data_IF_403587546404
#
_entry.id   IF_403587546404
#
_cell.length_a   1.000
_cell.length_b   1.000
_cell.length_c   1.000
_cell.angle_alpha   90.00
_cell.angle_beta   90.00
_cell.angle_gamma   90.00
#
_symmetry.space_group_name_H-M   'P 1'
#
loop_
_entity.id
_entity.type
_entity.pdbx_description
1 polymer ?
#
# COMPACT_ATOMS: atom_id res chain seq x y z
N UNK A 1 2.42 -17.30 4.65
CA UNK A 1 2.96 -15.74 4.27
C UNK A 1 4.20 -16.35 2.40
N UNK A 2 4.66 -17.09 2.76
CA UNK A 2 5.55 -17.84 1.98
C UNK A 2 5.26 -18.19 0.00
N UNK A 3 4.16 -17.85 0.25
CA UNK A 3 3.43 -17.87 -1.02
C UNK A 3 3.33 -16.97 -2.09
N UNK A 4 3.53 -15.82 -1.39
CA UNK A 4 3.47 -13.97 -1.59
C UNK A 4 5.22 -13.99 -2.56
N UNK A 5 6.42 -14.02 -2.15
CA UNK A 5 7.45 -13.90 -2.49
C UNK A 5 7.72 -14.62 -3.89
N UNK A 6 6.92 -15.33 -4.98
CA UNK A 6 6.73 -15.43 -6.14
C UNK A 6 5.81 -14.57 -6.90
N UNK A 7 5.40 -13.76 -6.53
CA UNK A 7 4.63 -12.87 -6.62
C UNK A 7 5.43 -11.19 -7.39
N UNK A 8 6.69 -11.44 -6.79
CA UNK A 8 7.94 -10.14 -7.44
C UNK A 8 8.78 -10.93 -7.99
N UNK A 9 8.57 -10.91 -9.74
CA UNK A 9 9.62 -11.70 -10.21
C UNK A 9 10.20 -10.58 -10.62
N UNK A 10 11.04 -10.23 -10.58
CA UNK A 10 12.02 -9.07 -11.59
C UNK A 10 11.79 -7.40 -10.83
N UNK A 11 11.04 -7.73 -9.35
CA UNK A 11 11.46 -6.46 -8.57
C UNK A 11 9.36 -5.64 -9.20
N UNK A 12 9.19 -6.84 -9.91
CA UNK A 12 7.56 -5.82 -10.17
C UNK A 12 6.88 -6.58 -9.30
N UNK A 13 5.61 -5.63 -8.51
CA UNK A 13 4.56 -6.51 -8.09
C UNK A 13 3.43 -6.81 -9.39
N UNK A 14 3.12 -8.09 -8.94
CA UNK A 14 2.20 -8.73 -10.20
C UNK A 14 1.22 -8.47 -9.45
N UNK A 15 0.09 -7.21 -10.60
CA UNK A 15 -0.94 -6.93 -10.15
C UNK A 15 -1.79 -8.28 -9.87
N UNK A 16 -2.72 -8.88 -8.94
CA UNK A 16 -3.61 -9.73 -8.84
C UNK A 16 -4.77 -9.60 -10.05
N UNK A 17 -4.95 -10.42 -10.69
CA UNK A 17 -5.80 -10.53 -11.82
C UNK A 17 -7.43 -10.66 -10.97
N UNK A 18 -7.64 -9.39 -9.97
CA UNK A 18 -8.53 -9.62 -8.82
C UNK A 18 -9.43 -8.52 -9.37
N UNK A 19 -10.74 -8.45 -8.38
CA UNK A 19 -11.63 -7.54 -8.56
C UNK A 19 -11.37 -6.05 -7.66
N UNK A 20 -10.41 -5.37 -8.38
CA UNK A 20 -9.94 -3.97 -7.44
C UNK A 20 -10.81 -2.92 -8.53
N UNK A 21 -11.29 -2.04 -8.43
CA UNK A 21 -11.88 -0.59 -8.67
C UNK A 21 -12.86 -1.37 -9.53
N UNK A 22 -13.71 -1.70 -8.86
CA UNK A 22 -15.25 -2.67 -9.46
C UNK A 22 -16.22 -1.82 -9.43
N UNK A 23 -17.03 -2.21 -9.83
CA UNK A 23 -18.47 -1.65 -9.52
C UNK A 23 -19.69 -2.20 -8.11
N UNK A 24 -19.19 -3.84 -7.92
CA UNK A 24 -19.63 -4.63 -6.94
C UNK A 24 -18.54 -5.82 -6.65
N UNK A 25 -19.10 -6.51 -5.57
CA UNK A 25 -18.41 -7.78 -5.27
C UNK A 25 -18.77 -8.98 -6.43
N UNK A 26 -18.44 -9.67 -6.78
CA UNK A 26 -18.03 -10.68 -7.92
C UNK A 26 -18.54 -11.68 -7.07
N UNK A 27 -18.83 -13.27 -7.80
CA UNK A 27 -18.99 -14.44 -7.39
C UNK A 27 -17.73 -15.01 -7.12
N UNK A 28 -17.31 -16.01 -5.81
CA UNK A 28 -16.35 -16.17 -5.86
C UNK A 28 -15.54 -17.17 -7.81
N UNK A 29 -14.10 -16.73 -7.84
CA UNK A 29 -13.33 -17.52 -8.51
C UNK A 29 -14.16 -16.77 -10.15
N UNK A 30 -14.99 -15.56 -9.86
CA UNK A 30 -15.69 -15.30 -11.68
C UNK A 30 -13.99 -14.17 -11.98
N UNK A 31 -13.06 -14.24 -11.74
CA UNK A 31 -11.51 -13.50 -11.87
C UNK A 31 -10.32 -14.51 -11.76
N UNK A 32 -9.41 -14.61 -12.62
CA UNK A 32 -8.86 -15.77 -12.62
C UNK A 32 -7.73 -15.64 -11.22
N UNK A 33 -7.98 -14.97 -10.13
CA UNK A 33 -7.09 -14.31 -9.25
C UNK A 33 -6.53 -15.70 -8.07
N UNK A 34 -5.94 -16.87 -8.71
CA UNK A 34 -5.64 -17.78 -7.38
C UNK A 34 -4.52 -17.79 -6.88
N UNK A 35 -4.59 -17.78 -5.53
CA UNK A 35 -3.60 -18.31 -4.61
C UNK A 35 -2.41 -19.05 -4.98
N UNK A 36 -1.33 -19.11 -4.10
CA UNK A 36 -0.72 -20.58 -4.66
C UNK A 36 -0.99 -21.34 -3.93
N UNK A 37 -2.19 -21.49 -3.18
CA UNK A 37 -2.41 -22.86 -2.19
C UNK A 37 -4.16 -23.16 -3.00
N UNK A 38 -4.28 -22.78 -4.13
CA UNK A 38 -5.55 -22.67 -4.98
C UNK A 38 -6.94 -22.17 -4.46
N UNK A 39 -6.73 -21.18 -3.41
CA UNK A 39 -7.36 -20.46 -3.07
C UNK A 39 -8.00 -19.33 -4.54
N UNK A 40 -8.93 -18.79 -4.69
CA UNK A 40 -9.81 -17.76 -4.97
C UNK A 40 -9.74 -16.66 -4.34
N UNK A 41 -9.92 -15.33 -5.12
CA UNK A 41 -10.16 -14.17 -4.17
C UNK A 41 -9.29 -13.87 -3.16
N UNK A 42 -8.38 -14.03 -2.69
CA UNK A 42 -7.54 -13.72 -1.87
C UNK A 42 -7.66 -12.50 -1.82
N UNK A 43 -7.09 -11.64 -2.97
CA UNK A 43 -6.86 -10.26 -3.01
C UNK A 43 -8.30 -9.52 -3.68
N UNK A 44 -8.60 -8.44 -3.35
CA UNK A 44 -9.37 -7.61 -3.94
C UNK A 44 -11.22 -8.51 -3.62
N UNK A 45 -12.18 -8.49 -4.37
CA UNK A 45 -13.26 -8.84 -4.21
C UNK A 45 -14.22 -7.98 -2.86
N UNK A 46 -14.28 -8.73 -1.37
CA UNK A 46 -14.07 -8.18 -0.08
C UNK A 46 -12.89 -7.95 0.48
N UNK A 47 -12.90 -7.25 1.24
CA UNK A 47 -11.98 -7.92 2.21
C UNK A 47 -12.33 -8.55 3.49
N UNK A 48 -11.72 -9.24 4.06
CA UNK A 48 -11.59 -10.77 4.15
C UNK A 48 -11.91 -10.32 6.33
N UNK A 49 -12.89 -10.31 6.99
CA UNK A 49 -12.30 -10.43 8.39
C UNK A 49 -11.11 -11.86 8.86
N UNK A 50 -10.18 -11.23 9.44
CA UNK A 50 -9.52 -12.20 10.33
C UNK A 50 -9.79 -12.11 12.19
N UNK A 51 -9.24 -13.49 12.59
CA UNK A 51 -9.23 -13.35 13.96
C UNK A 51 -8.93 -12.40 14.99
N UNK A 52 -7.63 -11.97 14.76
CA UNK A 52 -6.45 -10.95 14.90
C UNK A 52 -7.23 -9.94 15.31
N UNK A 53 -7.19 -9.55 16.94
CA UNK A 53 -7.59 -8.27 17.34
C UNK A 53 -6.49 -7.08 17.17
N UNK A 54 -6.83 -6.03 16.84
CA UNK A 54 -5.85 -4.91 16.91
C UNK A 54 -6.59 -3.93 17.85
N UNK A 55 -5.87 -3.83 19.17
CA UNK A 55 -6.31 -2.90 19.91
C UNK A 55 -7.77 -3.63 20.59
N UNK A 56 -8.85 -2.77 20.61
CA UNK A 56 -10.27 -3.23 20.28
C UNK A 56 -11.06 -3.42 19.53
N UNK A 57 -10.64 -3.15 18.11
CA UNK A 57 -10.54 -3.63 17.13
C UNK A 57 -10.65 -4.85 16.35
N UNK A 58 -11.04 -5.37 14.80
CA UNK A 58 -10.66 -6.29 14.63
C UNK A 58 -9.84 -6.45 13.16
N UNK A 59 -8.78 -7.05 12.77
CA UNK A 59 -7.70 -6.89 11.27
C UNK A 59 -8.67 -7.33 10.30
N UNK A 60 -8.59 -7.00 9.50
CA UNK A 60 -9.22 -7.18 7.74
C UNK A 60 -8.51 -7.30 6.61
N UNK A 61 -8.66 -8.15 5.89
CA UNK A 61 -7.15 -7.89 5.28
C UNK A 61 -7.90 -8.21 3.56
N UNK A 62 -6.98 -8.18 2.42
CA UNK A 62 -7.42 -8.61 1.14
C UNK A 62 -7.64 -7.41 0.39
N UNK A 63 -7.87 -6.18 0.54
CA UNK A 63 -8.87 -5.24 -0.44
C UNK A 63 -9.63 -5.55 -0.50
N UNK A 64 -10.31 -4.42 -1.39
CA UNK A 64 -11.90 -4.91 -2.01
C UNK A 64 -12.16 -4.23 -3.26
N UNK A 65 -13.54 -4.54 -4.25
CA UNK A 65 -13.82 -4.31 -5.46
C UNK A 65 -13.70 -2.85 -5.14
N UNK A 66 -13.95 -2.09 -4.46
CA UNK A 66 -14.01 -0.29 -4.12
C UNK A 66 -12.65 0.16 -3.70
N UNK A 67 -11.35 -0.95 -3.86
CA UNK A 67 -10.12 -0.29 -3.36
C UNK A 67 -9.09 -0.55 -4.79
N UNK A 68 -8.10 -0.11 -4.33
CA UNK A 68 -6.35 -0.08 -5.44
C UNK A 68 -6.22 -1.43 -4.89
N UNK A 69 -5.26 -2.37 -5.92
CA UNK A 69 -4.59 -3.03 -6.01
C UNK A 69 -3.51 -3.08 -4.75
N UNK A 70 -3.13 -1.84 -4.00
CA UNK A 70 -2.35 -1.57 -3.18
C UNK A 70 -3.22 -1.99 -1.71
N UNK A 71 -4.44 -1.88 -1.70
CA UNK A 71 -5.00 -2.33 -0.57
C UNK A 71 -5.12 -3.83 -0.06
N UNK A 72 -3.96 -4.44 -1.20
CA UNK A 72 -3.90 -5.96 -0.88
C UNK A 72 -2.61 -6.07 -0.11
N UNK A 73 -1.98 -4.87 0.04
CA UNK A 73 -0.73 -5.36 0.90
C UNK A 73 -0.58 -4.66 2.14
N UNK A 74 -1.96 -3.57 2.17
CA UNK A 74 -2.58 -3.12 3.77
C UNK A 74 -2.88 -4.24 4.80
N UNK A 75 -2.73 -4.07 5.84
CA UNK A 75 -3.76 -4.40 7.09
C UNK A 75 -4.30 -3.71 7.54
N UNK A 76 -5.87 -3.58 7.55
CA UNK A 76 -6.63 -2.23 8.46
C UNK A 76 -7.17 -3.37 9.56
N UNK A 77 -7.63 -2.35 10.25
CA UNK A 77 -8.38 -2.68 11.72
C UNK A 77 -9.80 -1.95 11.50
N UNK A 78 -11.05 -2.61 11.84
CA UNK A 78 -12.15 -2.13 11.68
C UNK A 78 -12.89 -2.50 13.05
N UNK A 79 -14.16 -1.73 13.54
CA UNK A 79 -15.23 -1.64 14.52
C UNK A 79 -15.41 -3.60 14.15
N UNK A 80 -15.53 -4.33 15.20
CA UNK A 80 -15.92 -5.72 14.81
C UNK A 80 -17.47 -5.66 14.25
N UNK A 81 -18.52 -4.78 14.44
CA UNK A 81 -19.78 -4.53 14.03
C UNK A 81 -19.49 -3.85 12.69
N UNK A 82 -18.87 -3.78 11.71
CA UNK A 82 -19.08 -2.50 10.77
C UNK A 82 -19.07 -3.78 9.77
N UNK A 83 -20.35 -2.73 9.15
CA UNK A 83 -21.22 -3.76 7.90
C UNK A 83 -20.95 -3.47 6.52
N UNK A 84 -20.12 -2.64 6.59
CA UNK A 84 -19.94 -2.12 4.92
C UNK A 84 -20.32 -3.13 3.75
N UNK A 85 -20.57 -2.94 3.05
CA UNK A 85 -20.61 -4.09 1.56
C UNK A 85 -18.99 -4.39 1.28
N UNK A 86 -18.07 -3.48 1.14
CA UNK A 86 -16.97 -4.09 1.33
C UNK A 86 -16.09 -5.47 1.85
N UNK A 87 -17.14 -5.08 2.99
CA UNK A 87 -16.35 -6.42 4.16
C UNK A 87 -16.93 -7.59 4.16
N UNK A 88 -16.34 -9.06 4.12
CA UNK A 88 -16.76 -10.34 3.60
C UNK A 88 -15.78 -11.12 5.14
N UNK A 89 -16.21 -12.33 4.88
CA UNK A 89 -15.69 -13.52 5.88
C UNK A 89 -15.38 -14.32 4.73
N UNK A 90 -13.85 -15.43 5.22
CA UNK A 90 -13.57 -16.54 4.98
C UNK A 90 -13.66 -17.42 6.18
N UNK A 91 -14.47 -18.80 6.17
CA UNK A 91 -14.53 -19.74 6.77
C UNK A 91 -13.01 -20.65 6.45
N UNK A 92 -12.86 -20.71 7.66
CA UNK A 92 -11.62 -22.24 7.66
C UNK A 92 -12.18 -23.42 8.41
N UNK A 93 -11.89 -24.61 7.89
CA UNK A 93 -12.14 -25.71 8.62
C UNK A 93 -10.86 -26.65 8.92
N UNK A 94 -10.39 -26.87 10.58
CA UNK A 94 -9.84 -27.63 10.40
C UNK A 94 -9.47 -29.01 11.17
N UNK A 95 -8.64 -29.82 10.98
CA UNK A 95 -9.07 -30.82 10.73
C UNK A 95 -9.09 -31.51 12.33
N UNK A 96 -10.04 -32.52 12.71
CA UNK A 96 -9.73 -32.86 13.88
C UNK A 96 -8.65 -33.09 14.76
N UNK A 97 -8.43 -32.17 16.00
CA UNK A 97 -6.98 -32.62 16.68
C UNK A 97 -6.12 -31.85 16.22
N UNK A 98 -6.31 -30.59 15.02
CA UNK A 98 -5.22 -29.87 14.68
C UNK A 98 -5.18 -28.83 15.88
N UNK A 99 -3.65 -28.14 16.33
CA UNK A 99 -3.76 -27.15 17.08
C UNK A 99 -3.54 -25.99 16.16
N UNK A 100 -4.01 -24.80 16.47
CA UNK A 100 -3.75 -23.74 15.95
C UNK A 100 -2.22 -23.49 15.90
N UNK A 101 -1.17 -22.61 15.05
CA UNK A 101 0.01 -21.95 16.02
C UNK A 101 -0.41 -20.38 16.68
N UNK A 102 0.25 -20.46 17.83
CA UNK A 102 -0.36 -18.97 18.55
C UNK A 102 -0.75 -17.53 17.69
N UNK A 103 0.62 -17.86 16.97
CA UNK A 103 -0.22 -16.34 16.08
C UNK A 103 -1.05 -16.49 14.89
N UNK A 104 -2.34 -17.55 14.70
CA UNK A 104 -3.20 -17.63 14.08
C UNK A 104 -4.44 -16.69 15.07
N UNK A 105 -4.28 -16.40 16.19
CA UNK A 105 -5.32 -15.79 17.23
C UNK A 105 -4.73 -14.88 18.05
N UNK A 106 -3.27 -14.69 17.92
CA UNK A 106 -2.82 -13.70 18.79
C UNK A 106 -2.93 -12.16 17.98
N UNK A 107 -2.68 -11.20 19.18
CA UNK A 107 -3.53 -9.92 18.86
C UNK A 107 -2.20 -9.45 17.80
N UNK A 108 -2.28 -8.30 16.89
CA UNK A 108 -1.35 -7.42 16.23
C UNK A 108 -1.49 -6.69 16.88
N UNK A 109 0.24 -5.66 16.71
CA UNK A 109 0.25 -4.56 17.29
C UNK A 109 -0.30 -3.60 16.58
N UNK A 110 -1.07 -2.19 16.91
CA UNK A 110 -1.52 -1.40 16.02
C UNK A 110 -0.25 -0.46 15.71
N UNK A 111 0.64 -0.43 15.43
CA UNK A 111 1.80 0.19 14.75
C UNK A 111 2.78 -0.88 14.28
N UNK A 112 2.51 -0.47 12.82
CA UNK A 112 3.57 -1.14 11.62
C UNK A 112 4.73 -2.17 11.94
N UNK A 113 5.41 -3.12 12.17
CA UNK A 113 6.06 -3.81 12.83
C UNK A 113 7.26 -3.81 12.60
N UNK A 114 7.73 -2.61 11.32
CA UNK A 114 9.00 -2.24 10.76
C UNK A 114 8.99 -0.90 11.70
N UNK A 115 8.43 -0.01 12.52
CA UNK A 115 8.21 0.98 13.06
C UNK A 115 7.99 0.50 14.68
N UNK A 116 8.12 -0.42 15.17
CA UNK A 116 7.92 -1.27 16.54
C UNK A 116 8.86 -1.99 16.40
N UNK A 117 10.42 -2.69 15.31
CA UNK A 117 11.18 -3.23 16.03
C UNK A 117 11.69 -3.13 17.00
N UNK A 118 12.06 -4.12 17.72
CA UNK A 118 12.22 -4.11 18.93
C UNK A 118 14.46 -4.18 19.12
N UNK A 119 15.07 -3.13 19.08
CA UNK A 119 16.38 -2.69 19.27
C UNK A 119 16.64 -1.54 18.01
N UNK A 120 15.77 -1.00 17.45
CA UNK A 120 15.76 0.38 16.79
C UNK A 120 16.00 1.52 17.62
N UNK A 121 17.37 2.02 17.98
CA UNK A 121 18.45 2.91 18.37
C UNK A 121 18.37 3.81 17.82
N UNK A 122 18.12 5.26 17.67
CA UNK A 122 18.86 6.28 16.82
C UNK A 122 20.18 6.19 17.09
N UNK A 123 20.75 6.28 16.14
CA UNK A 123 22.27 6.62 15.73
C UNK A 123 22.38 8.23 16.68
N UNK A 124 23.99 8.09 16.82
CA UNK A 124 23.97 9.81 17.57
C UNK A 124 24.17 10.39 16.94
N UNK A 125 23.80 12.00 17.15
CA UNK A 125 23.69 12.89 16.01
C UNK A 125 25.09 12.97 15.02
N UNK A 126 26.22 12.57 15.57
CA UNK A 126 27.68 12.59 14.66
C UNK A 126 27.32 11.78 13.36
N UNK A 127 26.60 10.48 13.97
CA UNK A 127 26.49 9.93 12.92
C UNK A 127 25.43 9.93 11.96
N UNK A 128 24.32 10.06 12.41
CA UNK A 128 23.45 11.00 11.97
C UNK A 128 23.94 11.98 10.75
N UNK A 129 24.55 12.93 11.12
CA UNK A 129 25.33 13.72 10.29
C UNK A 129 26.17 13.19 9.08
N UNK A 130 26.76 12.50 9.37
CA UNK A 130 27.47 11.91 8.59
C UNK A 130 27.02 10.80 7.19
N UNK A 131 26.09 9.98 8.30
CA UNK A 131 24.73 9.39 7.04
C UNK A 131 24.05 10.29 6.64
N UNK A 132 23.80 11.52 6.56
CA UNK A 132 22.59 12.45 5.92
C UNK A 132 23.70 13.38 5.01
N UNK A 133 25.62 13.20 4.67
CA UNK A 133 25.98 13.38 4.08
C UNK A 133 25.78 12.86 2.56
N UNK A 134 25.60 11.45 2.79
CA UNK A 134 25.31 10.99 1.36
C UNK A 134 23.52 11.34 1.19
N UNK A 135 22.84 11.79 1.45
CA UNK A 135 21.85 12.28 0.86
C UNK A 135 21.75 14.05 0.40
N UNK A 136 23.02 14.40 0.69
CA UNK A 136 23.20 16.50 0.10
C UNK A 136 23.45 16.10 -1.17
N UNK A 137 22.83 16.85 -2.08
CA UNK A 137 22.88 17.13 -3.25
C UNK A 137 23.61 18.78 -3.57
N UNK A 138 24.18 19.16 -4.37
CA UNK A 138 24.77 20.04 -5.00
C UNK A 138 23.67 21.45 -4.52
N UNK A 139 24.12 22.19 -4.29
CA UNK A 139 22.74 23.60 -4.23
C UNK A 139 23.25 24.49 -5.34
N UNK A 140 22.94 23.94 -6.36
CA UNK A 140 23.30 24.21 -8.03
C UNK A 140 21.80 25.20 -8.02
N UNK A 141 21.67 26.04 -8.96
CA UNK A 141 20.24 26.84 -9.32
C UNK A 141 19.87 25.99 -10.31
N UNK A 142 18.12 25.71 -10.42
CA UNK A 142 17.90 24.59 -10.75
C UNK A 142 17.27 24.31 -12.00
N UNK A 143 17.50 26.32 -13.02
CA UNK A 143 17.41 26.37 -13.92
C UNK A 143 15.72 26.20 -14.49
N UNK A 144 15.16 26.37 -13.90
CA UNK A 144 14.17 25.73 -13.97
C UNK A 144 13.18 26.57 -14.99
N UNK A 145 12.15 25.61 -15.94
CA UNK A 145 11.87 26.27 -16.97
C UNK A 145 10.06 25.69 -17.18
N UNK A 146 9.26 26.67 -16.90
CA UNK A 146 7.43 26.35 -17.15
C UNK A 146 7.79 25.95 -18.76
N UNK A 147 7.45 24.22 -19.15
CA UNK A 147 7.46 23.91 -20.84
C UNK A 147 5.68 24.05 -20.63
N UNK A 148 4.78 23.88 -19.78
CA UNK A 148 3.50 24.03 -20.08
C UNK A 148 2.74 24.61 -19.56
N UNK A 149 1.36 25.19 -19.24
CA UNK A 149 0.48 25.75 -18.15
C UNK A 149 -1.06 25.64 -18.45
N UNK A 150 -1.27 25.18 -17.47
CA UNK A 150 -2.67 24.79 -17.99
C UNK A 150 -3.78 25.09 -17.49
N UNK A 151 -4.72 25.58 -17.40
CA UNK A 151 -5.61 26.65 -15.99
C UNK A 151 -7.10 25.92 -16.75
N UNK A 152 -7.33 24.77 -17.65
CA UNK A 152 -8.41 24.41 -18.42
C UNK A 152 -8.97 23.42 -17.93
N UNK A 153 -8.01 22.69 -17.25
CA UNK A 153 -7.96 20.76 -17.39
C UNK A 153 -9.11 20.68 -15.79
N UNK A 154 -9.20 21.67 -15.05
CA UNK A 154 -9.44 21.64 -13.59
C UNK A 154 -9.99 23.03 -13.07
N UNK A 155 -11.18 22.86 -12.64
CA UNK A 155 -11.74 24.23 -11.61
C UNK A 155 -10.82 24.47 -10.56
N UNK A 156 -10.47 23.49 -9.98
CA UNK A 156 -9.78 23.20 -8.50
C UNK A 156 -8.38 23.95 -8.59
N UNK A 157 -7.68 23.64 -9.34
CA UNK A 157 -6.25 23.88 -9.93
C UNK A 157 -5.68 24.38 -11.40
N UNK A 158 -4.35 24.63 -11.60
CA UNK A 158 -3.72 25.23 -12.61
C UNK A 158 -2.48 23.73 -12.36
N UNK A 159 -2.50 23.57 -13.52
CA UNK A 159 -1.14 22.10 -13.48
C UNK A 159 -0.21 22.87 -14.24
N UNK A 160 0.77 22.86 -14.36
CA UNK A 160 2.16 23.44 -14.68
C UNK A 160 3.19 22.11 -15.09
N UNK A 161 3.54 22.03 -16.35
CA UNK A 161 4.64 21.19 -16.43
C UNK A 161 6.26 21.95 -16.42
N UNK A 162 6.83 21.16 -15.34
CA UNK A 162 8.28 22.00 -14.97
C UNK A 162 9.12 21.25 -15.48
N UNK A 163 10.26 21.42 -16.43
CA UNK A 163 11.47 20.87 -16.05
C UNK A 163 12.38 21.88 -15.41
N UNK A 164 13.75 20.73 -14.80
CA UNK A 164 14.49 22.22 -14.08
C UNK A 164 15.97 20.77 -14.25
N UNK A 165 16.88 20.98 -13.85
CA UNK A 165 18.05 20.54 -14.05
C UNK A 165 18.24 19.62 -12.53
N UNK A 166 18.64 18.01 -12.74
CA UNK A 166 18.62 17.35 -11.70
C UNK A 166 20.36 17.76 -11.02
N UNK A 167 20.35 17.65 -9.55
CA UNK A 167 21.25 17.83 -8.88
C UNK A 167 22.36 17.24 -8.84
N UNK A 168 22.44 16.22 -9.59
CA UNK A 168 23.37 15.64 -9.96
C UNK A 168 23.13 15.02 -11.97
N UNK A 169 24.52 14.22 -12.62
CA UNK A 169 24.91 14.37 -14.05
C UNK A 169 23.95 15.83 -14.42
N UNK A 170 23.68 16.10 -15.73
CA UNK A 170 23.58 16.97 -16.76
C UNK A 170 22.18 16.42 -16.68
N UNK A 171 21.24 15.70 -16.25
CA UNK A 171 19.74 15.40 -16.72
C UNK A 171 18.92 16.37 -16.38
N UNK A 172 18.09 16.55 -16.95
CA UNK A 172 16.69 17.46 -17.02
C UNK A 172 15.71 16.67 -16.85
N UNK A 173 14.89 17.10 -15.34
CA UNK A 173 13.80 16.21 -14.71
C UNK A 173 12.71 16.93 -15.16
N UNK A 174 11.61 16.44 -14.81
CA UNK A 174 10.26 16.83 -15.40
C UNK A 174 9.20 16.73 -14.46
N UNK A 175 8.92 17.78 -13.90
CA UNK A 175 8.04 17.40 -12.59
C UNK A 175 6.47 18.62 -13.44
N UNK A 176 5.40 17.72 -12.53
CA UNK A 176 4.01 18.32 -12.67
C UNK A 176 3.35 19.01 -11.39
N UNK A 177 3.41 20.17 -11.52
CA UNK A 177 3.06 20.71 -10.07
C UNK A 177 1.55 21.39 -10.23
N UNK A 178 0.61 20.97 -9.38
CA UNK A 178 -0.67 22.05 -9.31
C UNK A 178 -0.96 22.52 -8.21
N UNK A 179 -1.17 24.13 -8.42
CA UNK A 179 -1.66 25.10 -7.70
C UNK A 179 -2.87 25.78 -7.72
N UNK A 180 -3.24 24.91 -6.71
CA UNK A 180 -4.66 25.58 -6.37
C UNK A 180 -5.08 27.30 -6.73
N UNK A 181 -6.82 26.91 -7.32
CA UNK A 181 -7.56 27.93 -7.64
C UNK A 181 -8.30 28.36 -6.53
N UNK A 182 -8.30 29.87 -6.16
CA UNK A 182 -9.12 30.57 -5.22
C UNK A 182 -8.23 30.58 -3.88
N UNK A 183 -7.00 30.51 -3.79
CA UNK A 183 -6.35 30.69 -2.49
C UNK A 183 -6.09 32.05 -1.91
#
# INVERSE_FOLDING_TARGET
>A
QRGWDGAFTGGRPVAASSNFAGSGPLAGGAVPGMGPYGTEDLAGNVREWVWNAVGGRRAILGGAWSGSPLDFFMSWSLDPFDRAGANGLRLVRHAAGEVLPPAATAPVPEVPGHLAEPGFRPVDDDVFVALRQHYEYDAAPLQSKVENRSDTESVHFVRERVSFEAAYDDDRVVAHIYLPKGV
#
